data_IF_887007008844
#
_entry.id   IF_887007008844
#
_cell.length_a   1.000
_cell.length_b   1.000
_cell.length_c   1.000
_cell.angle_alpha   90.00
_cell.angle_beta   90.00
_cell.angle_gamma   90.00
#
_symmetry.space_group_name_H-M   'P 1'
#
loop_
_entity.id
_entity.type
_entity.pdbx_description
1 polymer ?
#
# COMPACT_ATOMS: atom_id res chain seq x y z
N UNK A 1 1.27 -15.62 7.06
CA UNK A 1 1.51 -14.91 6.05
C UNK A 1 2.77 -13.78 6.40
N UNK A 2 3.90 -13.48 5.74
CA UNK A 2 4.85 -12.41 5.80
C UNK A 2 4.53 -11.41 6.32
N UNK A 3 3.11 -10.72 6.42
CA UNK A 3 2.69 -9.55 6.83
C UNK A 3 2.52 -9.70 8.14
N UNK A 4 2.21 -10.82 8.71
CA UNK A 4 1.75 -11.24 10.27
C UNK A 4 3.31 -11.30 11.32
N UNK A 5 4.35 -12.04 10.56
CA UNK A 5 5.23 -12.40 11.52
C UNK A 5 6.50 -11.54 10.99
N UNK A 6 6.60 -10.69 10.28
CA UNK A 6 7.83 -9.80 9.96
C UNK A 6 7.75 -9.24 11.17
N UNK A 7 9.49 -8.94 11.46
CA UNK A 7 9.94 -7.88 12.18
C UNK A 7 10.13 -6.89 11.25
N UNK A 8 10.68 -5.31 11.55
CA UNK A 8 10.79 -4.59 10.90
C UNK A 8 12.06 -4.28 9.94
N UNK A 9 12.97 -5.67 10.43
CA UNK A 9 14.53 -6.12 10.28
C UNK A 9 14.16 -6.66 8.84
N UNK A 10 12.86 -7.68 8.87
CA UNK A 10 12.88 -8.62 7.68
C UNK A 10 12.41 -8.07 6.87
N UNK A 11 11.70 -6.59 6.43
CA UNK A 11 11.45 -6.16 5.34
C UNK A 11 12.40 -5.71 4.13
N UNK A 12 13.62 -5.37 4.35
CA UNK A 12 14.82 -5.21 3.55
C UNK A 12 15.36 -6.79 2.83
N UNK A 13 15.57 -7.79 4.04
CA UNK A 13 15.58 -8.86 3.12
C UNK A 13 14.72 -9.69 2.12
N UNK A 14 12.84 -8.95 2.46
CA UNK A 14 11.95 -9.22 1.94
C UNK A 14 12.31 -9.04 0.35
N UNK A 15 12.52 -7.37 0.54
CA UNK A 15 12.63 -6.70 -1.06
C UNK A 15 14.05 -7.04 -1.61
N UNK A 16 14.82 -7.80 -1.42
CA UNK A 16 16.17 -8.27 -2.06
C UNK A 16 15.09 -9.39 -2.79
N UNK A 17 14.47 -10.37 -2.36
CA UNK A 17 13.84 -11.86 -2.45
C UNK A 17 13.06 -11.11 -3.56
N UNK A 18 12.06 -9.66 -3.45
CA UNK A 18 10.99 -9.76 -4.22
C UNK A 18 11.78 -9.14 -5.64
N UNK A 19 12.77 -8.55 -5.21
CA UNK A 19 13.06 -8.37 -6.62
C UNK A 19 13.72 -8.99 -7.69
N UNK A 20 13.93 -9.82 -7.09
CA UNK A 20 15.25 -11.05 -7.90
C UNK A 20 13.94 -11.78 -8.35
N UNK A 21 12.82 -12.22 -7.89
CA UNK A 21 11.78 -12.97 -8.05
C UNK A 21 10.40 -12.29 -8.95
N UNK A 22 10.55 -10.77 -8.88
CA UNK A 22 9.07 -10.23 -9.57
C UNK A 22 9.66 -10.43 -11.13
N UNK A 23 10.71 -10.26 -11.81
CA UNK A 23 10.99 -10.45 -13.11
C UNK A 23 10.52 -11.62 -14.04
N UNK A 24 10.46 -12.96 -12.76
CA UNK A 24 10.17 -14.19 -13.01
C UNK A 24 8.75 -14.62 -13.20
N UNK A 25 7.92 -13.75 -12.39
CA UNK A 25 6.19 -13.83 -12.01
C UNK A 25 5.54 -13.34 -13.54
N UNK A 26 4.39 -14.24 -13.83
CA UNK A 26 3.08 -13.53 -14.61
C UNK A 26 3.03 -12.49 -14.10
N UNK A 27 2.53 -11.37 -15.50
CA UNK A 27 2.13 -10.42 -14.73
C UNK A 27 1.06 -10.05 -14.26
N UNK A 28 -0.05 -10.69 -14.21
CA UNK A 28 -1.21 -10.78 -13.20
C UNK A 28 -1.07 -11.20 -11.57
N UNK A 29 0.29 -11.95 -11.79
CA UNK A 29 0.42 -12.79 -10.36
C UNK A 29 0.46 -11.64 -9.19
N UNK A 30 1.22 -10.27 -9.29
CA UNK A 30 1.07 -9.29 -8.53
C UNK A 30 -0.15 -9.32 -8.45
N UNK A 31 -0.92 -8.08 -8.76
CA UNK A 31 -2.20 -7.65 -8.84
C UNK A 31 -2.89 -8.57 -7.95
N UNK A 32 -3.13 -9.95 -8.51
CA UNK A 32 -3.79 -11.10 -7.90
C UNK A 32 -3.76 -11.04 -5.98
N UNK A 33 -2.31 -11.73 -6.39
CA UNK A 33 -1.77 -11.90 -4.75
C UNK A 33 -1.84 -10.39 -3.61
N UNK A 34 -2.40 -9.49 -4.01
CA UNK A 34 -2.53 -8.63 -3.29
C UNK A 34 -4.18 -8.11 -2.87
N UNK A 35 -4.72 -9.01 -3.63
CA UNK A 35 -6.60 -9.25 -3.35
C UNK A 35 -6.58 -9.75 -1.84
N UNK A 36 -6.21 -10.57 -1.25
CA UNK A 36 -6.70 -11.21 0.35
C UNK A 36 -5.80 -10.06 1.24
N UNK A 37 -4.35 -9.90 0.87
CA UNK A 37 -4.25 -8.86 1.95
C UNK A 37 -4.33 -7.74 2.31
N UNK A 38 -5.12 -6.90 1.38
CA UNK A 38 -6.00 -5.68 1.34
C UNK A 38 -7.20 -5.96 1.54
N UNK A 39 -8.25 -7.01 1.19
CA UNK A 39 -9.76 -7.51 2.02
C UNK A 39 -9.31 -7.57 3.38
N UNK A 40 -8.53 -8.30 3.70
CA UNK A 40 -8.42 -8.85 5.50
C UNK A 40 -7.75 -7.74 6.00
N UNK A 41 -7.00 -6.95 5.69
CA UNK A 41 -6.19 -5.81 6.42
C UNK A 41 -6.10 -5.45 7.42
N UNK A 42 -7.44 -4.83 7.96
CA UNK A 42 -7.89 -4.58 9.24
C UNK A 42 -8.71 -5.73 9.99
N UNK A 43 -8.17 -7.07 9.96
CA UNK A 43 -8.22 -8.09 10.42
C UNK A 43 -6.76 -8.65 10.75
N UNK A 44 -6.26 -8.75 9.86
CA UNK A 44 -4.39 -9.34 10.13
C UNK A 44 -4.12 -7.97 11.01
N UNK A 45 -3.99 -6.70 10.99
CA UNK A 45 -3.77 -6.05 11.96
C UNK A 45 -3.99 -5.82 13.17
N UNK A 46 -4.95 -6.60 13.77
CA UNK A 46 -5.76 -6.79 15.28
C UNK A 46 -4.55 -8.17 15.51
N UNK A 47 -4.43 -8.82 14.65
CA UNK A 47 -2.78 -10.12 15.49
C UNK A 47 -1.87 -9.37 14.73
N UNK A 48 -1.47 -8.43 14.01
CA UNK A 48 0.10 -7.91 13.44
C UNK A 48 -0.28 -6.93 13.46
N UNK A 49 -0.03 -5.58 14.49
CA UNK A 49 -0.31 -4.09 14.22
C UNK A 49 0.72 -3.32 13.08
N UNK A 50 1.62 -4.10 12.69
CA UNK A 50 2.62 -3.62 11.40
C UNK A 50 2.20 -3.92 10.60
N UNK A 51 1.37 -4.48 10.02
CA UNK A 51 0.82 -5.05 9.40
C UNK A 51 0.29 -4.06 8.15
N UNK A 52 -0.27 -3.24 8.37
CA UNK A 52 -0.34 -1.79 7.94
C UNK A 52 0.78 -1.53 7.23
N UNK A 53 2.09 -0.93 8.02
CA UNK A 53 2.98 -0.21 7.38
C UNK A 53 3.83 -1.46 6.68
N UNK A 54 3.79 -2.62 6.76
CA UNK A 54 4.54 -3.80 6.07
C UNK A 54 3.92 -3.64 4.45
N UNK A 55 3.11 -3.64 4.71
CA UNK A 55 1.75 -3.84 3.37
C UNK A 55 1.66 -2.63 2.25
N UNK A 56 1.90 -1.55 3.35
CA UNK A 56 2.03 0.03 2.53
C UNK A 56 3.51 -0.25 1.78
N UNK A 57 4.53 -0.65 2.81
CA UNK A 57 5.73 -0.58 2.43
C UNK A 57 6.13 -1.65 0.85
N UNK A 58 5.56 -2.73 1.22
CA UNK A 58 5.44 -3.65 0.11
C UNK A 58 4.86 -3.13 -1.31
N UNK A 59 3.71 -2.23 -1.07
CA UNK A 59 2.93 -1.89 -2.11
C UNK A 59 4.04 -0.73 -2.97
N UNK A 60 4.78 0.18 -2.19
CA UNK A 60 5.72 1.26 -2.72
C UNK A 60 6.71 0.43 -3.08
N UNK A 61 7.42 -0.63 -2.56
CA UNK A 61 8.12 -1.28 -3.46
C UNK A 61 8.08 -1.43 -4.84
N UNK A 62 6.79 -2.08 -5.00
CA UNK A 62 6.27 -2.81 -6.31
C UNK A 62 5.91 -1.80 -7.12
N UNK A 63 5.58 -0.92 -6.61
CA UNK A 63 5.08 0.58 -7.31
C UNK A 63 6.87 1.13 -8.18
N UNK A 64 7.47 1.48 -7.04
CA UNK A 64 9.24 1.68 -7.46
C UNK A 64 9.87 0.75 -8.38
N UNK A 65 9.81 -0.56 -8.31
CA UNK A 65 9.71 -1.56 -9.62
C UNK A 65 9.10 -1.39 -10.62
N UNK A 66 8.22 -0.71 -10.83
CA UNK A 66 7.29 -0.36 -12.32
C UNK A 66 6.15 -2.05 -12.36
N UNK A 67 6.35 -2.70 -11.25
CA UNK A 67 5.38 -4.30 -11.34
C UNK A 67 3.96 -3.67 -11.35
N UNK A 68 3.77 -2.59 -10.62
CA UNK A 68 1.72 -2.21 -10.20
C UNK A 68 2.43 -0.56 -9.93
N UNK A 69 1.01 -0.25 -10.77
CA UNK A 69 0.86 1.42 -11.05
C UNK A 69 0.16 1.65 -9.52
N UNK A 70 0.03 2.79 -8.84
CA UNK A 70 -0.94 3.50 -7.84
C UNK A 70 -2.37 3.15 -8.04
N UNK A 71 -3.06 3.53 -9.31
CA UNK A 71 -4.21 3.02 -9.00
C UNK A 71 -4.90 1.25 -8.87
N UNK A 72 -4.04 0.52 -8.59
CA UNK A 72 -4.12 -0.95 -8.35
C UNK A 72 -4.90 -0.61 -6.77
N UNK A 73 -4.94 0.32 -6.17
CA UNK A 73 -5.84 1.04 -4.73
C UNK A 73 -7.18 1.45 -4.96
N UNK A 74 -7.35 1.73 -6.44
CA UNK A 74 -8.69 2.17 -6.85
C UNK A 74 -9.69 1.09 -7.95
N UNK A 75 -8.64 0.79 -8.74
CA UNK A 75 -9.21 -0.23 -9.48
C UNK A 75 -9.36 -1.90 -9.66
N UNK A 76 -8.90 -2.23 -8.82
CA UNK A 76 -8.11 -3.48 -8.16
C UNK A 76 -8.02 -3.52 -7.04
N UNK A 77 -8.37 -2.80 -5.95
CA UNK A 77 -8.51 -3.25 -4.73
C UNK A 77 -10.01 -3.89 -4.35
N UNK A 78 -10.46 -5.00 -3.20
CA UNK A 78 -11.51 -4.74 -2.67
C UNK A 78 -12.64 -3.72 -2.28
N UNK A 79 -13.57 -3.91 -2.46
CA UNK A 79 -14.69 -3.01 -2.10
C UNK A 79 -14.86 -2.35 -0.21
N UNK A 80 -14.27 -3.39 0.22
CA UNK A 80 -13.90 -3.10 1.89
C UNK A 80 -13.03 -2.38 2.24
N UNK A 81 -12.09 -2.60 1.36
CA UNK A 81 -10.70 -1.67 1.21
C UNK A 81 -10.68 -0.44 1.59
N UNK A 82 -11.52 -0.10 0.64
CA UNK A 82 -11.91 1.29 -0.52
C UNK A 82 -12.63 1.98 1.07
N UNK A 83 -13.51 1.48 1.38
CA UNK A 83 -14.78 1.88 2.12
C UNK A 83 -14.67 1.98 3.39
N UNK A 84 -14.20 0.86 3.99
CA UNK A 84 -13.89 0.63 5.71
C UNK A 84 -12.28 0.21 5.88
N UNK A 85 -11.59 0.30 5.30
CA UNK A 85 -9.65 -0.10 5.79
C UNK A 85 -9.18 1.05 5.41
N UNK A 86 -9.73 2.54 6.02
CA UNK A 86 -8.85 3.49 5.76
C UNK A 86 -7.93 3.89 4.49
N UNK A 87 -8.45 3.68 3.27
CA UNK A 87 -7.68 3.69 2.35
C UNK A 87 -7.22 4.96 1.53
N UNK A 88 -6.99 5.92 2.67
CA UNK A 88 -6.35 7.66 1.90
C UNK A 88 -5.38 7.03 2.72
N UNK A 89 -5.39 6.60 3.62
CA UNK A 89 -4.84 6.56 4.94
C UNK A 89 -3.44 5.64 4.56
N UNK A 90 -3.81 4.74 3.81
CA UNK A 90 -3.40 3.62 3.66
C UNK A 90 -1.94 4.13 2.59
N UNK A 91 -3.04 4.37 1.22
CA UNK A 91 -2.30 5.22 -0.23
C UNK A 91 -1.39 6.60 0.56
N UNK A 92 -1.55 7.41 1.19
CA UNK A 92 -0.17 8.07 2.01
C UNK A 92 0.61 7.10 2.49
N UNK A 93 0.54 6.54 3.47
CA UNK A 93 1.56 5.70 3.42
C UNK A 93 2.47 4.90 2.92
N UNK A 94 1.59 4.22 1.42
CA UNK A 94 2.63 4.30 0.36
C UNK A 94 2.96 4.87 0.01
N UNK A 95 2.88 6.15 -0.66
CA UNK A 95 3.54 7.26 -0.99
C UNK A 95 4.70 7.79 0.18
N UNK A 96 4.61 7.47 1.29
CA UNK A 96 5.45 8.10 2.32
C UNK A 96 6.81 6.70 2.05
N UNK A 97 6.00 5.31 1.58
CA UNK A 97 7.06 4.40 2.22
C UNK A 97 8.23 4.59 0.49
N UNK A 98 8.00 5.47 -0.47
CA UNK A 98 8.99 5.39 -1.96
C UNK A 98 10.02 6.98 -1.67
N UNK A 99 10.67 6.84 -1.11
CA UNK A 99 11.66 7.55 -0.48
C UNK A 99 12.34 8.62 -1.91
N UNK A 100 12.35 7.93 -2.56
CA UNK A 100 13.46 8.31 -4.25
C UNK A 100 12.46 9.02 -5.24
N UNK A 101 10.60 9.45 -4.68
CA UNK A 101 9.40 9.71 -5.70
C UNK A 101 8.53 10.04 -5.10
N UNK A 102 8.70 11.87 -5.34
CA UNK A 102 7.80 12.80 -5.12
C UNK A 102 6.20 12.27 -5.22
N UNK A 103 5.01 12.70 -4.90
CA UNK A 103 3.65 11.84 -5.16
C UNK A 103 3.56 13.00 -6.15
N UNK A 104 2.99 12.26 -7.38
CA UNK A 104 2.77 12.79 -8.88
C UNK A 104 1.11 13.58 -8.48
N UNK A 105 0.77 14.32 -9.66
CA UNK A 105 -0.72 14.87 -9.40
C UNK A 105 -1.39 13.53 -9.55
N UNK A 106 -1.54 12.08 -10.41
CA UNK A 106 -2.06 11.08 -10.23
C UNK A 106 -2.04 10.60 -9.03
N UNK A 107 -0.89 10.35 -8.19
CA UNK A 107 -1.01 10.04 -7.25
C UNK A 107 -2.12 10.72 -6.33
N UNK A 108 -1.70 11.79 -6.30
CA UNK A 108 -2.56 12.94 -5.52
C UNK A 108 -4.11 12.62 -5.16
N UNK A 109 -4.62 12.57 -7.39
CA UNK A 109 -5.49 11.99 -7.38
C UNK A 109 -6.29 10.87 -6.71
N UNK A 110 -5.45 9.74 -6.59
CA UNK A 110 -5.89 8.77 -6.26
C UNK A 110 -6.14 8.99 -4.58
N UNK A 111 -5.63 9.00 -3.96
CA UNK A 111 -4.93 9.79 -2.61
C UNK A 111 -6.53 10.38 -2.18
N UNK A 112 -6.58 11.48 -2.53
CA UNK A 112 -8.27 11.89 -2.98
C UNK A 112 -9.25 11.08 -3.16
N UNK A 113 -9.75 10.38 -4.47
CA UNK A 113 -10.81 9.33 -4.29
C UNK A 113 -11.14 8.56 -3.46
N UNK A 114 -10.08 7.91 -2.75
CA UNK A 114 -10.29 7.22 -1.39
C UNK A 114 -10.52 7.88 -0.18
N UNK A 115 -10.29 9.20 -0.44
CA UNK A 115 -11.17 9.70 1.18
C UNK A 115 -12.08 9.12 1.41
N UNK A 116 -12.79 8.99 2.79
CA UNK A 116 -14.44 9.41 2.80
C UNK A 116 -14.35 10.51 3.94
N UNK A 117 -15.80 10.20 4.14
CA UNK A 117 -15.98 11.38 5.23
C UNK A 117 -15.10 11.19 6.96
N UNK A 118 -14.63 10.30 6.76
CA UNK A 118 -13.98 9.81 8.17
C UNK A 118 -12.77 10.77 8.11
N UNK A 119 -12.07 10.58 7.17
CA UNK A 119 -10.70 12.11 6.71
C UNK A 119 -10.96 12.77 6.63
N UNK A 120 -12.34 13.48 7.14
CA UNK A 120 -12.34 15.06 7.12
C UNK A 120 -12.17 16.16 6.02
N UNK A 121 -12.11 17.17 6.44
CA UNK A 121 -12.05 18.35 4.98
C UNK A 121 -10.46 18.27 5.03
N UNK A 122 -9.57 17.27 5.37
CA UNK A 122 -7.78 18.10 4.74
C UNK A 122 -7.92 17.15 3.47
N UNK A 123 -7.34 18.35 2.82
CA UNK A 123 -6.63 17.87 1.55
C UNK A 123 -6.09 16.71 1.50
N UNK A 124 -6.22 16.16 0.44
CA UNK A 124 -4.84 15.10 -0.13
C UNK A 124 -3.54 15.42 0.03
N UNK A 125 -2.68 16.34 -0.18
CA UNK A 125 -1.64 16.60 0.12
C UNK A 125 -1.59 17.36 1.47
N UNK A 126 -2.34 17.19 2.25
CA UNK A 126 -2.35 17.59 3.65
C UNK A 126 -1.83 16.21 4.67
N UNK A 127 -2.84 15.05 4.03
CA UNK A 127 -3.22 13.94 4.53
C UNK A 127 -1.43 13.36 4.44
N UNK A 128 -1.17 13.52 3.25
CA UNK A 128 -0.11 12.78 2.26
C UNK A 128 1.11 13.33 3.68
N UNK A 129 1.31 14.51 4.06
CA UNK A 129 2.45 15.62 4.68
C UNK A 129 1.94 14.31 5.87
N UNK A 130 0.99 14.72 6.53
CA UNK A 130 1.08 14.07 7.93
C UNK A 130 0.84 12.69 7.87
N UNK A 131 1.12 11.70 7.05
CA UNK A 131 0.94 10.43 7.14
C UNK A 131 2.53 10.09 7.39
N UNK A 132 2.53 9.03 8.74
CA UNK A 132 3.89 8.58 9.39
C UNK A 132 3.83 6.89 8.59
N UNK A 133 5.00 6.72 8.29
CA UNK A 133 5.28 5.45 8.09
C UNK A 133 5.66 4.26 9.43
#
# INVERSE_FOLDING_TARGET
>A
CFVKEAKKGDLPKFFTLLRECVPKLAPATIPNALQDPLEFLNDIELDAPLARSHLAQIVGELITLNVIQMDILTKNSPDYFREESKAATFACKVLKSMKDRDPTPEDIAIVESLKTEKDGDATAQELIAAAVL
#
